data_IF_510929803363
#
_entry.id   IF_510929803363
#
_cell.length_a   1.000
_cell.length_b   1.000
_cell.length_c   1.000
_cell.angle_alpha   90.00
_cell.angle_beta   90.00
_cell.angle_gamma   90.00
#
_symmetry.space_group_name_H-M   'P 1'
#
loop_
_entity.id
_entity.type
_entity.pdbx_description
1 polymer ?
#
# COMPACT_ATOMS: atom_id res chain seq x y z
N UNK A 1 -55.49 -14.81 -63.59
CA UNK A 1 -54.46 -13.98 -64.72
C UNK A 1 -53.17 -14.11 -63.85
N UNK A 2 -52.08 -14.85 -64.96
CA UNK A 2 -51.41 -15.53 -65.31
C UNK A 2 -49.93 -14.33 -65.25
N UNK A 3 -49.10 -14.45 -65.12
CA UNK A 3 -48.17 -14.35 -66.08
C UNK A 3 -46.20 -14.60 -65.41
N UNK A 4 -46.22 -15.92 -66.04
CA UNK A 4 -44.80 -16.09 -65.53
C UNK A 4 -43.73 -15.72 -66.48
N UNK A 5 -42.52 -15.23 -65.79
CA UNK A 5 -41.11 -14.93 -66.64
C UNK A 5 -39.96 -15.57 -65.87
N UNK A 6 -39.62 -15.88 -66.92
CA UNK A 6 -38.62 -17.05 -67.10
C UNK A 6 -37.00 -15.83 -66.97
N UNK A 7 -36.42 -16.55 -66.45
CA UNK A 7 -34.60 -15.86 -66.53
C UNK A 7 -33.73 -16.77 -66.92
N UNK A 8 -32.93 -16.68 -67.53
CA UNK A 8 -31.79 -17.60 -68.27
C UNK A 8 -30.58 -17.18 -67.38
N UNK A 9 -30.06 -18.24 -66.74
CA UNK A 9 -28.84 -18.27 -66.03
C UNK A 9 -27.53 -18.08 -67.27
N UNK A 10 -26.33 -17.19 -67.11
CA UNK A 10 -25.39 -17.46 -67.92
C UNK A 10 -24.48 -17.72 -67.08
N UNK A 11 -23.88 -19.08 -68.14
CA UNK A 11 -22.56 -19.81 -67.68
C UNK A 11 -21.48 -18.69 -67.26
N UNK A 12 -20.90 -19.49 -66.13
CA UNK A 12 -19.66 -18.59 -65.81
C UNK A 12 -18.43 -20.03 -65.81
N UNK A 13 -18.10 -19.92 -66.98
CA UNK A 13 -16.97 -20.80 -67.09
C UNK A 13 -15.69 -20.05 -67.44
N UNK A 14 -14.64 -19.23 -66.78
CA UNK A 14 -13.49 -18.88 -67.39
C UNK A 14 -13.03 -18.03 -66.48
N UNK A 15 -13.40 -17.58 -64.76
CA UNK A 15 -13.02 -17.25 -64.05
C UNK A 15 -11.52 -17.53 -62.81
N UNK A 16 -11.90 -19.30 -62.93
CA UNK A 16 -11.14 -19.79 -61.61
C UNK A 16 -9.74 -20.16 -61.90
N UNK A 17 -9.03 -19.59 -63.15
CA UNK A 17 -7.46 -20.03 -63.55
C UNK A 17 -6.85 -18.68 -63.47
N UNK A 18 -7.22 -17.69 -63.38
CA UNK A 18 -6.59 -15.92 -62.97
C UNK A 18 -6.15 -15.83 -61.76
N UNK A 19 -6.53 -16.60 -60.65
CA UNK A 19 -6.81 -16.14 -59.17
C UNK A 19 -5.59 -16.73 -58.46
N UNK A 20 -5.57 -17.91 -59.17
CA UNK A 20 -4.27 -18.52 -58.87
C UNK A 20 -2.80 -18.20 -58.62
N UNK A 21 -2.83 -17.46 -59.86
CA UNK A 21 -1.57 -16.86 -60.08
C UNK A 21 -0.92 -15.42 -58.98
N UNK A 22 -2.16 -14.74 -59.03
CA UNK A 22 -1.83 -13.51 -58.04
C UNK A 22 -1.57 -13.60 -56.16
N UNK A 23 -2.03 -15.30 -55.92
CA UNK A 23 -1.85 -14.98 -54.75
C UNK A 23 -0.38 -16.04 -54.52
N UNK A 24 0.47 -16.13 -54.80
CA UNK A 24 1.84 -16.55 -54.65
C UNK A 24 3.00 -15.42 -55.25
N UNK A 25 1.94 -14.45 -55.38
CA UNK A 25 3.65 -13.31 -55.01
C UNK A 25 2.89 -12.94 -54.09
N UNK A 26 2.28 -12.68 -53.15
CA UNK A 26 2.06 -11.79 -51.94
C UNK A 26 2.60 -12.61 -50.62
N UNK A 27 2.65 -13.99 -50.77
CA UNK A 27 3.66 -14.68 -49.79
C UNK A 27 4.83 -14.08 -49.53
N UNK A 28 5.26 -13.81 -50.24
CA UNK A 28 7.28 -13.12 -49.67
C UNK A 28 7.03 -11.41 -49.63
N UNK A 29 6.44 -10.88 -48.57
CA UNK A 29 6.68 -9.79 -48.14
C UNK A 29 5.64 -9.95 -46.88
N UNK A 30 6.26 -11.14 -46.00
CA UNK A 30 6.15 -10.76 -44.30
C UNK A 30 7.49 -9.86 -43.70
N UNK A 31 6.57 -8.55 -43.42
CA UNK A 31 7.61 -7.63 -42.92
C UNK A 31 8.86 -8.54 -42.26
N UNK A 32 10.17 -8.66 -42.54
CA UNK A 32 11.07 -8.43 -41.93
C UNK A 32 10.58 -7.66 -40.46
N UNK A 33 10.65 -8.41 -39.50
CA UNK A 33 10.35 -7.90 -37.80
C UNK A 33 11.94 -7.75 -37.80
N UNK A 34 12.27 -6.11 -38.17
CA UNK A 34 13.52 -5.40 -37.25
C UNK A 34 13.73 -6.03 -35.89
N UNK A 35 14.38 -7.26 -35.92
CA UNK A 35 14.87 -7.36 -34.25
C UNK A 35 15.77 -6.29 -33.84
N UNK A 36 15.23 -5.37 -33.09
CA UNK A 36 15.41 -4.32 -31.94
C UNK A 36 16.65 -4.65 -31.68
N UNK A 37 17.99 -3.99 -31.85
CA UNK A 37 19.08 -3.97 -30.87
C UNK A 37 19.18 -4.42 -29.07
N UNK A 38 18.07 -4.21 -29.16
CA UNK A 38 17.38 -4.22 -27.67
C UNK A 38 16.53 -5.47 -27.04
N UNK A 39 16.56 -5.73 -26.03
CA UNK A 39 15.01 -6.22 -25.49
C UNK A 39 15.26 -6.72 -23.52
N UNK A 40 14.26 -6.64 -23.56
CA UNK A 40 14.02 -7.20 -21.76
C UNK A 40 13.45 -8.17 -21.34
N UNK A 41 14.06 -8.82 -20.26
CA UNK A 41 13.03 -10.14 -20.26
C UNK A 41 11.93 -9.28 -19.30
N UNK A 42 10.42 -10.12 -19.25
CA UNK A 42 9.48 -10.00 -18.48
C UNK A 42 9.72 -9.94 -16.86
N UNK A 43 9.06 -8.53 -16.49
CA UNK A 43 9.73 -8.35 -14.82
C UNK A 43 8.51 -8.80 -14.31
N UNK A 44 8.34 -9.52 -13.30
CA UNK A 44 7.56 -9.98 -12.28
C UNK A 44 6.69 -8.97 -11.29
N UNK A 45 5.17 -9.16 -11.61
CA UNK A 45 4.63 -8.12 -10.10
C UNK A 45 5.49 -8.08 -8.89
N UNK A 46 5.09 -7.19 -8.23
CA UNK A 46 5.19 -7.04 -7.01
C UNK A 46 4.43 -6.86 -6.11
N UNK A 47 4.31 -7.92 -5.65
CA UNK A 47 2.44 -8.06 -4.21
C UNK A 47 3.65 -8.05 -2.92
N UNK A 48 3.45 -7.00 -2.05
CA UNK A 48 4.28 -6.98 -0.72
C UNK A 48 3.35 -7.84 0.20
N UNK A 49 1.75 -7.64 -0.35
CA UNK A 49 0.83 -8.66 0.39
C UNK A 49 0.29 -7.88 2.13
N UNK A 50 -0.36 -8.23 2.99
CA UNK A 50 -0.52 -7.16 4.39
C UNK A 50 0.43 -7.00 4.94
N UNK A 51 0.76 -5.79 5.01
CA UNK A 51 1.74 -4.72 6.10
C UNK A 51 1.14 -5.33 7.52
N UNK A 52 2.22 -5.04 8.11
CA UNK A 52 2.22 -4.98 9.66
C UNK A 52 3.32 -4.44 10.17
N UNK A 53 2.23 -3.40 10.95
CA UNK A 53 2.82 -2.22 11.94
C UNK A 53 3.94 -2.63 12.71
N UNK A 54 4.88 -1.52 12.51
CA UNK A 54 5.89 -1.89 13.17
C UNK A 54 6.92 -2.20 12.63
N UNK A 55 6.70 -2.74 11.50
CA UNK A 55 7.84 -3.20 10.34
C UNK A 55 8.14 -1.74 9.92
N UNK A 56 9.89 -1.89 9.82
CA UNK A 56 10.43 -0.82 9.32
C UNK A 56 10.24 -0.51 7.75
N UNK A 57 11.00 -0.36 6.81
CA UNK A 57 11.52 0.01 5.74
C UNK A 57 10.84 -1.48 5.19
N UNK A 58 9.56 -1.54 4.17
CA UNK A 58 9.62 -2.70 2.98
C UNK A 58 10.32 -2.40 1.71
N UNK A 59 10.88 -3.37 0.93
CA UNK A 59 11.66 -3.53 0.03
C UNK A 59 11.56 -5.28 -0.67
N UNK A 60 11.15 -4.76 -1.77
CA UNK A 60 11.09 -5.87 -2.67
C UNK A 60 12.44 -5.65 -3.80
N UNK A 61 12.50 -6.82 -4.37
CA UNK A 61 13.33 -6.40 -5.81
C UNK A 61 13.09 -7.60 -6.75
N UNK A 62 13.04 -7.10 -8.47
CA UNK A 62 13.31 -7.97 -9.36
C UNK A 62 14.40 -7.82 -10.08
N UNK A 63 14.89 -9.00 -10.60
CA UNK A 63 16.23 -9.16 -11.67
C UNK A 63 15.74 -9.43 -12.84
N UNK A 64 15.82 -8.56 -13.82
CA UNK A 64 15.93 -8.93 -15.20
C UNK A 64 16.80 -8.87 -16.52
N UNK A 65 16.58 -8.82 -17.36
CA UNK A 65 18.03 -9.15 -18.67
C UNK A 65 17.92 -7.83 -19.49
N UNK A 66 18.84 -6.89 -19.47
CA UNK A 66 18.58 -6.17 -20.43
C UNK A 66 19.39 -6.29 -21.65
N UNK A 67 19.34 -7.09 -22.68
CA UNK A 67 19.47 -7.83 -23.71
C UNK A 67 20.08 -5.91 -24.65
N UNK A 68 21.62 -5.67 -24.91
CA UNK A 68 21.44 -4.11 -25.38
C UNK A 68 23.02 -4.40 -26.16
N UNK A 69 22.71 -4.46 -27.59
CA UNK A 69 23.84 -4.79 -28.36
C UNK A 69 23.95 -4.30 -29.85
N UNK A 70 25.59 -4.16 -30.63
CA UNK A 70 25.54 -3.19 -31.92
C UNK A 70 24.56 -3.96 -33.04
N UNK A 71 23.81 -2.73 -33.90
CA UNK A 71 23.07 -3.40 -34.53
C UNK A 71 21.31 -4.14 -34.31
N UNK A 72 21.01 -4.52 -35.57
CA UNK A 72 20.00 -5.32 -35.24
C UNK A 72 19.57 -6.91 -34.28
N UNK A 73 20.58 -7.11 -34.60
CA UNK A 73 21.23 -8.38 -33.96
C UNK A 73 21.03 -9.06 -32.50
N UNK A 74 20.23 -9.51 -32.09
CA UNK A 74 19.88 -9.88 -31.08
C UNK A 74 20.50 -11.30 -30.82
N UNK A 75 21.41 -11.86 -31.68
CA UNK A 75 22.47 -13.02 -31.45
C UNK A 75 23.59 -12.64 -31.55
N UNK A 76 24.19 -11.64 -31.04
CA UNK A 76 25.52 -11.20 -30.53
C UNK A 76 25.85 -11.80 -29.70
N UNK A 77 26.77 -12.58 -29.91
CA UNK A 77 27.70 -13.36 -28.84
C UNK A 77 29.04 -13.36 -28.02
N UNK A 78 29.60 -12.40 -28.38
CA UNK A 78 30.95 -11.56 -28.02
C UNK A 78 30.83 -10.53 -27.25
N UNK A 79 31.30 -10.11 -25.99
CA UNK A 79 31.59 -8.79 -25.37
C UNK A 79 31.58 -7.86 -26.04
N UNK A 80 32.61 -7.52 -27.42
CA UNK A 80 32.80 -6.75 -28.48
C UNK A 80 31.52 -5.91 -29.23
N UNK A 81 30.23 -7.10 -28.59
CA UNK A 81 29.01 -6.24 -29.14
C UNK A 81 27.66 -6.33 -27.88
N UNK A 82 28.33 -5.72 -27.33
CA UNK A 82 27.58 -5.43 -26.20
C UNK A 82 27.74 -3.75 -26.17
N UNK A 83 26.44 -3.09 -25.63
CA UNK A 83 26.45 -1.95 -25.61
C UNK A 83 25.98 -1.12 -23.71
N UNK A 84 26.15 -0.34 -23.86
CA UNK A 84 25.29 0.04 -22.89
C UNK A 84 24.02 0.67 -22.76
N UNK A 85 23.14 0.62 -21.56
CA UNK A 85 21.73 0.97 -21.68
C UNK A 85 21.55 2.08 -20.97
N UNK A 86 20.54 2.77 -20.86
CA UNK A 86 19.30 3.35 -20.00
C UNK A 86 18.18 2.64 -19.34
N UNK A 87 17.61 2.91 -18.73
CA UNK A 87 16.35 2.94 -18.39
C UNK A 87 15.01 3.58 -18.04
N UNK A 88 14.29 3.70 -18.15
CA UNK A 88 13.15 4.83 -17.47
C UNK A 88 11.88 3.86 -17.10
N UNK A 89 11.27 4.37 -15.95
CA UNK A 89 9.87 4.04 -15.48
C UNK A 89 8.72 4.92 -15.82
N UNK A 90 7.72 4.74 -16.64
CA UNK A 90 6.72 4.73 -16.16
C UNK A 90 5.11 4.58 -16.04
N UNK A 91 4.54 6.01 -15.44
CA UNK A 91 3.60 5.26 -14.46
C UNK A 91 2.27 5.21 -15.46
N UNK A 92 1.95 3.89 -15.72
CA UNK A 92 0.67 4.10 -16.41
C UNK A 92 -0.95 3.99 -16.15
N UNK A 93 -1.08 4.44 -14.71
CA UNK A 93 -2.11 4.88 -14.33
C UNK A 93 -2.40 5.85 -13.84
N UNK A 94 -1.52 6.86 -14.20
CA UNK A 94 -1.30 8.72 -14.25
C UNK A 94 -1.31 8.88 -12.72
N UNK A 95 -1.18 8.10 -11.59
CA UNK A 95 -0.83 8.01 -10.67
C UNK A 95 0.07 9.01 -9.78
N UNK A 96 1.92 9.28 -10.62
CA UNK A 96 2.64 9.50 -10.48
C UNK A 96 2.33 10.88 -10.29
N UNK A 97 3.18 12.16 -9.09
CA UNK A 97 3.05 13.41 -9.16
C UNK A 97 4.59 13.90 -9.01
N UNK A 98 5.02 15.18 -10.09
CA UNK A 98 6.26 15.54 -10.30
C UNK A 98 7.46 14.03 -10.16
N UNK A 99 8.49 14.09 -9.66
CA UNK A 99 9.53 13.26 -9.86
C UNK A 99 9.09 11.95 -8.29
N UNK A 100 7.37 11.57 -7.83
CA UNK A 100 7.29 10.72 -7.16
C UNK A 100 6.49 9.81 -7.96
N UNK A 101 6.76 8.57 -7.75
CA UNK A 101 6.31 7.48 -7.79
C UNK A 101 5.05 7.25 -6.79
N UNK A 102 4.16 6.99 -7.32
CA UNK A 102 2.20 6.68 -6.35
C UNK A 102 1.94 5.46 -6.16
N UNK A 103 0.90 4.52 -5.77
CA UNK A 103 0.29 3.75 -5.60
C UNK A 103 -1.13 4.47 -6.02
N UNK A 104 -2.13 4.21 -5.96
CA UNK A 104 -3.00 4.82 -6.21
C UNK A 104 -4.25 3.80 -5.07
N UNK A 105 -4.65 4.14 -4.12
CA UNK A 105 -6.21 3.24 -3.62
C UNK A 105 -7.37 3.02 -4.50
N UNK A 106 -7.35 1.43 -4.09
CA UNK A 106 -8.47 0.99 -5.41
C UNK A 106 -9.59 1.89 -5.26
N UNK A 107 -10.33 2.56 -4.49
CA UNK A 107 -11.30 3.31 -4.44
C UNK A 107 -11.07 4.74 -4.81
N UNK A 108 -9.99 5.07 -4.95
CA UNK A 108 -9.51 6.46 -5.42
C UNK A 108 -9.22 7.07 -4.72
N UNK A 109 -8.79 8.19 -5.16
CA UNK A 109 -8.61 9.59 -4.03
C UNK A 109 -7.66 9.71 -3.29
N UNK A 110 -6.87 8.50 -2.72
CA UNK A 110 -5.49 8.43 -2.22
C UNK A 110 -4.39 7.99 -2.84
N UNK A 111 -3.10 8.57 -2.11
CA UNK A 111 -2.04 8.12 -3.12
C UNK A 111 -1.03 7.93 -1.96
N UNK A 112 -0.23 6.77 -2.18
CA UNK A 112 0.88 6.16 -1.76
C UNK A 112 2.29 6.57 -1.92
N UNK A 113 3.09 7.23 -1.43
CA UNK A 113 4.64 7.72 -2.32
C UNK A 113 5.53 6.12 -2.49
N UNK A 114 5.59 5.74 -3.30
CA UNK A 114 7.08 4.96 -3.61
C UNK A 114 8.59 5.45 -4.28
N UNK A 115 9.03 4.67 -3.62
CA UNK A 115 10.81 5.08 -3.98
C UNK A 115 11.17 3.68 -5.32
N UNK A 116 11.11 3.83 -6.50
CA UNK A 116 11.47 2.75 -7.16
C UNK A 116 13.47 3.20 -8.01
N UNK A 117 14.16 2.07 -7.61
CA UNK A 117 15.47 2.50 -7.83
C UNK A 117 16.12 1.33 -8.66
N UNK A 118 17.15 1.41 -9.67
CA UNK A 118 17.48 0.47 -10.18
C UNK A 118 19.13 0.13 -10.01
N UNK A 119 19.23 -0.87 -10.41
CA UNK A 119 20.62 -1.51 -10.05
C UNK A 119 21.13 -2.23 -10.97
N UNK A 120 22.16 -1.76 -11.14
CA UNK A 120 23.09 -2.71 -12.13
C UNK A 120 23.62 -3.54 -11.38
N UNK A 121 23.87 -4.96 -11.78
CA UNK A 121 24.03 -5.71 -10.94
C UNK A 121 25.74 -6.11 -11.07
N UNK A 122 26.20 -5.77 -12.74
CA UNK A 122 27.51 -6.25 -13.16
C UNK A 122 28.60 -4.83 -12.23
N UNK A 123 27.76 -3.61 -11.95
CA UNK A 123 28.68 -2.74 -11.69
C UNK A 123 28.74 -2.12 -10.23
N UNK A 124 27.14 -3.00 -9.29
CA UNK A 124 26.99 -3.02 -8.21
C UNK A 124 26.29 -1.52 -8.01
N UNK A 125 26.05 -0.43 -8.66
CA UNK A 125 25.61 0.77 -9.39
C UNK A 125 24.27 0.87 -8.94
N UNK A 126 23.52 1.87 -7.67
CA UNK A 126 21.97 1.84 -7.66
C UNK A 126 21.88 3.32 -7.57
N UNK A 127 20.84 3.85 -8.28
CA UNK A 127 20.39 4.82 -8.81
C UNK A 127 18.61 4.96 -8.52
N UNK A 128 18.43 6.17 -7.89
CA UNK A 128 16.92 6.55 -7.80
C UNK A 128 16.22 6.84 -9.53
N UNK A 129 15.03 6.32 -9.46
CA UNK A 129 14.46 6.46 -10.45
C UNK A 129 13.36 7.57 -10.44
N UNK A 130 12.76 8.47 -11.44
CA UNK A 130 11.68 9.14 -11.49
C UNK A 130 10.88 9.12 -12.62
N UNK A 131 9.40 9.43 -12.57
CA UNK A 131 8.61 9.03 -13.41
C UNK A 131 8.77 9.91 -14.70
N UNK A 132 9.21 9.01 -15.89
CA UNK A 132 9.09 9.49 -17.21
C UNK A 132 10.55 10.08 -17.33
N UNK A 133 11.93 9.85 -16.31
CA UNK A 133 13.12 10.69 -16.71
C UNK A 133 13.90 9.28 -17.13
N UNK A 134 14.38 9.44 -17.75
CA UNK A 134 15.39 8.56 -18.22
C UNK A 134 17.05 8.45 -17.34
N UNK A 135 17.61 7.35 -17.29
CA UNK A 135 18.66 7.12 -16.59
C UNK A 135 19.39 7.48 -17.39
N UNK A 136 20.76 7.99 -17.05
CA UNK A 136 21.95 7.80 -17.88
C UNK A 136 22.12 6.17 -18.48
N UNK A 137 23.04 6.32 -19.93
CA UNK A 137 22.83 5.23 -20.88
C UNK A 137 24.48 4.44 -20.29
N UNK A 138 24.78 4.09 -19.16
CA UNK A 138 26.05 3.50 -18.46
C UNK A 138 25.75 2.13 -18.08
N UNK A 139 24.63 1.40 -18.15
CA UNK A 139 24.53 0.38 -17.26
C UNK A 139 25.13 -0.79 -18.64
N UNK A 140 25.56 -1.85 -17.79
CA UNK A 140 26.06 -2.83 -18.72
C UNK A 140 25.31 -3.78 -19.47
N UNK A 141 25.13 -3.27 -21.19
CA UNK A 141 24.20 -4.50 -21.30
C UNK A 141 24.30 -6.11 -21.42
N UNK A 142 23.41 -6.79 -21.98
CA UNK A 142 23.67 -7.94 -21.57
C UNK A 142 23.53 -8.87 -22.95
N UNK A 143 24.55 -10.01 -23.54
CA UNK A 143 24.33 -10.74 -24.90
C UNK A 143 22.52 -11.58 -24.82
N UNK A 144 22.09 -11.99 -26.00
CA UNK A 144 20.46 -12.41 -26.04
C UNK A 144 20.24 -13.31 -24.85
N UNK A 145 19.42 -13.54 -24.50
CA UNK A 145 18.89 -14.37 -23.21
C UNK A 145 20.08 -14.26 -21.87
N UNK A 146 21.01 -13.34 -21.68
CA UNK A 146 21.40 -13.02 -20.84
C UNK A 146 22.08 -14.51 -20.39
N UNK A 147 23.14 -14.90 -20.92
CA UNK A 147 23.76 -16.71 -20.78
C UNK A 147 23.50 -16.75 -19.62
N UNK A 148 23.49 -18.08 -19.26
CA UNK A 148 23.17 -18.70 -18.49
C UNK A 148 21.90 -18.56 -17.40
N UNK A 149 20.73 -17.74 -17.76
CA UNK A 149 19.89 -17.50 -16.97
C UNK A 149 20.29 -16.12 -16.59
N UNK A 150 21.27 -15.52 -16.21
CA UNK A 150 21.84 -14.79 -15.19
C UNK A 150 20.84 -13.43 -16.06
N UNK A 151 20.89 -12.12 -14.72
CA UNK A 151 20.27 -10.62 -14.74
C UNK A 151 21.34 -10.32 -14.88
N UNK A 152 21.32 -8.63 -15.46
CA UNK A 152 22.24 -7.93 -15.68
C UNK A 152 21.25 -6.42 -14.66
N UNK A 153 20.22 -6.34 -14.54
CA UNK A 153 19.55 -5.36 -14.29
C UNK A 153 18.64 -5.85 -12.93
N UNK A 154 18.50 -5.25 -11.63
CA UNK A 154 17.50 -5.01 -11.17
C UNK A 154 16.21 -4.23 -10.64
N UNK A 155 15.18 -4.23 -10.15
CA UNK A 155 14.26 -3.20 -9.79
C UNK A 155 14.30 -3.13 -8.68
N UNK A 156 14.62 -2.42 -8.18
CA UNK A 156 13.75 -2.61 -6.28
C UNK A 156 12.63 -1.00 -6.24
N UNK A 157 11.52 -1.66 -5.48
CA UNK A 157 10.51 -0.97 -5.01
C UNK A 157 11.00 -1.01 -3.27
N UNK A 158 10.67 0.42 -2.96
CA UNK A 158 11.13 0.49 -1.36
C UNK A 158 9.55 1.44 -0.46
N UNK A 159 9.34 0.87 0.09
CA UNK A 159 7.79 1.50 0.86
C UNK A 159 8.23 2.35 2.50
N UNK A 160 8.33 3.13 3.17
CA UNK A 160 8.91 3.66 3.94
C UNK A 160 7.70 3.58 5.14
N UNK A 161 7.85 3.16 6.37
CA UNK A 161 7.16 2.26 7.34
C UNK A 161 6.05 3.48 7.81
N UNK A 162 6.82 4.96 7.98
CA UNK A 162 6.33 5.68 8.37
C UNK A 162 4.99 6.63 7.82
N UNK A 163 5.41 6.46 6.34
CA UNK A 163 4.33 6.78 5.08
C UNK A 163 3.14 5.54 5.39
N UNK A 164 3.28 4.46 5.45
CA UNK A 164 2.63 3.56 5.10
C UNK A 164 1.65 3.58 6.79
N UNK A 165 2.16 3.66 8.10
CA UNK A 165 1.48 4.01 9.13
C UNK A 165 0.76 5.16 9.00
N UNK A 166 0.66 6.20 8.27
CA UNK A 166 0.14 7.33 8.01
C UNK A 166 -1.21 6.95 7.37
N UNK A 167 -0.75 5.83 6.28
CA UNK A 167 -1.83 5.83 5.09
C UNK A 167 -2.99 5.69 5.33
N UNK A 168 -4.30 5.45 4.28
CA UNK A 168 -5.20 5.34 4.87
C UNK A 168 -5.49 3.58 4.47
N UNK A 169 -6.39 2.95 5.42
CA UNK A 169 -6.70 1.24 5.33
C UNK A 169 -6.86 1.00 4.27
N UNK A 170 -6.71 -0.14 3.51
CA UNK A 170 -7.24 -0.83 2.45
C UNK A 170 -6.20 -0.95 0.94
N UNK A 171 -6.46 -1.32 -0.06
CA UNK A 171 -5.86 -1.92 -1.37
C UNK A 171 -4.98 -0.78 -2.23
N UNK A 172 -3.65 -0.63 -2.20
CA UNK A 172 -2.93 0.55 -3.18
C UNK A 172 -2.60 -0.56 -4.48
N UNK A 173 -2.91 -0.14 -5.71
CA UNK A 173 -2.23 -0.86 -6.38
C UNK A 173 -1.54 0.24 -7.59
N UNK A 174 -0.64 0.10 -8.59
CA UNK A 174 -0.03 0.67 -9.47
C UNK A 174 0.45 -0.20 -10.68
N UNK A 175 0.55 0.38 -12.17
CA UNK A 175 1.19 -0.33 -13.00
C UNK A 175 2.25 0.45 -13.54
N UNK A 176 3.07 -0.31 -13.84
CA UNK A 176 4.48 0.35 -14.53
C UNK A 176 4.92 -0.20 -15.80
N UNK A 177 5.41 0.44 -16.53
CA UNK A 177 6.67 0.19 -17.68
C UNK A 177 7.78 0.65 -17.42
N UNK A 178 8.43 -0.94 -17.66
CA UNK A 178 10.20 -0.39 -17.24
C UNK A 178 10.29 -0.03 -19.30
N UNK A 179 10.99 -0.08 -19.43
CA UNK A 179 11.72 0.55 -20.99
C UNK A 179 12.93 0.94 -20.65
N UNK A 180 13.89 0.02 -21.62
CA UNK A 180 15.36 -0.13 -21.62
C UNK A 180 15.75 0.69 -22.99
N UNK A 181 16.56 1.61 -23.09
CA UNK A 181 17.07 2.41 -24.14
C UNK A 181 18.50 1.85 -24.49
N UNK A 182 18.72 1.53 -25.71
CA UNK A 182 19.92 0.97 -25.82
C UNK A 182 20.48 0.60 -27.08
N UNK A 183 21.47 -0.24 -27.42
CA UNK A 183 21.72 -0.71 -29.11
C UNK A 183 22.45 0.56 -29.45
N UNK A 184 23.00 0.13 -30.56
CA UNK A 184 24.11 1.46 -31.31
C UNK A 184 24.17 2.73 -31.28
N UNK A 185 23.00 3.62 -31.17
CA UNK A 185 22.59 4.78 -31.51
C UNK A 185 21.97 5.25 -29.93
N UNK A 186 21.60 4.25 -29.31
CA UNK A 186 20.79 4.62 -28.12
C UNK A 186 19.16 4.79 -28.54
N UNK A 187 18.51 4.94 -29.90
CA UNK A 187 17.62 4.81 -30.10
C UNK A 187 16.20 3.52 -29.87
N UNK A 188 16.98 2.79 -29.92
CA UNK A 188 16.05 1.53 -29.86
C UNK A 188 15.85 0.87 -28.63
N UNK A 189 14.67 0.62 -28.30
CA UNK A 189 14.05 0.72 -26.73
C UNK A 189 12.89 -0.58 -26.90
N UNK A 190 13.12 -0.72 -26.07
CA UNK A 190 12.11 -2.58 -25.42
C UNK A 190 11.29 -2.57 -24.24
N UNK A 191 10.46 -2.86 -23.80
CA UNK A 191 9.37 -2.33 -22.53
C UNK A 191 8.46 -3.49 -22.27
N UNK A 192 8.89 -4.05 -21.00
CA UNK A 192 8.21 -4.72 -20.05
C UNK A 192 7.34 -3.70 -19.05
N UNK A 193 5.83 -4.55 -18.47
CA UNK A 193 5.06 -4.09 -17.56
C UNK A 193 4.82 -4.83 -16.21
N UNK A 194 4.83 -4.31 -15.72
CA UNK A 194 4.33 -4.75 -13.69
C UNK A 194 3.82 -4.02 -13.26
N UNK A 195 3.18 -4.82 -12.35
CA UNK A 195 2.29 -3.91 -11.27
C UNK A 195 2.84 -4.23 -9.69
N UNK A 196 2.94 -3.51 -9.29
CA UNK A 196 2.81 -2.96 -7.24
C UNK A 196 1.34 -3.20 -6.73
N UNK A 197 1.69 -4.09 -5.91
CA UNK A 197 0.51 -3.85 -4.92
C UNK A 197 0.52 -4.64 -3.08
N UNK A 198 -0.48 -3.48 -3.04
CA UNK A 198 -0.03 -3.96 -1.19
C UNK A 198 -1.24 -3.59 -0.64
N UNK A 199 -1.64 -3.90 0.67
CA UNK A 199 -2.62 -3.79 1.55
C UNK A 199 -2.55 -3.43 3.14
N UNK A 200 -3.22 -2.58 3.41
CA UNK A 200 -3.22 -1.60 4.43
C UNK A 200 -3.85 -1.93 5.49
N UNK A 201 -3.48 -2.45 6.35
CA UNK A 201 -5.24 -2.68 7.72
C UNK A 201 -5.29 -1.65 8.04
N UNK A 202 -6.45 -1.81 8.29
CA UNK A 202 -7.20 -0.63 9.41
C UNK A 202 -6.64 -0.69 11.24
N UNK A 203 -6.41 0.35 11.34
CA UNK A 203 -5.44 0.36 11.95
C UNK A 203 -6.06 1.71 13.51
N UNK A 204 -6.03 1.20 14.53
CA UNK A 204 -6.58 1.68 15.66
C UNK A 204 -5.30 1.52 16.72
N UNK A 205 -4.87 3.26 17.30
CA UNK A 205 -4.14 3.25 18.52
C UNK A 205 -4.79 4.64 19.69
N UNK A 206 -4.36 3.51 20.81
CA UNK A 206 -4.38 4.76 21.96
C UNK A 206 -3.05 5.31 22.38
N UNK A 207 -2.94 6.30 22.37
CA UNK A 207 -1.26 7.39 23.14
C UNK A 207 -2.08 8.09 24.50
N UNK A 208 -0.63 8.56 24.88
CA UNK A 208 -0.87 9.84 25.93
C UNK A 208 -2.31 9.74 26.60
N UNK A 209 -2.38 8.11 27.57
CA UNK A 209 -2.94 7.79 28.65
C UNK A 209 -2.39 7.63 29.52
N UNK A 210 -2.38 8.52 31.05
CA UNK A 210 -1.24 8.64 32.23
C UNK A 210 -2.40 8.13 32.83
N UNK A 211 -1.77 8.27 34.69
CA UNK A 211 -2.49 8.01 35.67
C UNK A 211 -3.65 8.75 36.08
N UNK A 212 -4.61 8.48 36.39
CA UNK A 212 -5.89 9.02 36.75
C UNK A 212 -5.52 9.52 38.63
N UNK A 213 -6.02 10.39 39.26
CA UNK A 213 -5.85 10.23 40.75
C UNK A 213 -6.97 11.04 40.97
N UNK A 214 -7.74 10.30 41.96
CA UNK A 214 -9.15 10.43 42.37
C UNK A 214 -8.51 11.74 43.98
N UNK A 215 -7.70 11.87 44.21
CA UNK A 215 -7.45 12.67 45.48
C UNK A 215 -7.88 11.82 46.56
N UNK A 216 -8.28 12.91 47.72
CA UNK A 216 -8.23 12.59 48.94
C UNK A 216 -9.82 12.89 49.35
N UNK A 217 -11.01 12.06 49.34
CA UNK A 217 -12.31 12.15 49.68
C UNK A 217 -12.43 13.21 51.33
N UNK A 218 -12.76 14.13 50.95
CA UNK A 218 -12.85 15.16 52.02
C UNK A 218 -14.18 15.65 53.14
N UNK A 219 -14.87 13.79 52.53
CA UNK A 219 -16.09 13.75 53.56
C UNK A 219 -17.71 14.03 53.17
N UNK A 220 -17.49 14.65 51.86
CA UNK A 220 -19.03 14.99 50.95
C UNK A 220 -18.65 14.87 49.41
N UNK A 221 -19.47 14.57 48.65
CA UNK A 221 -19.41 14.19 47.33
C UNK A 221 -18.74 13.30 46.29
N UNK A 222 -18.76 13.11 45.52
CA UNK A 222 -17.79 12.14 44.38
C UNK A 222 -16.42 13.01 44.50
N UNK A 223 -15.82 11.56 44.52
CA UNK A 223 -14.21 11.80 43.76
C UNK A 223 -14.28 11.56 42.29
N UNK A 224 -13.66 12.41 41.52
CA UNK A 224 -13.62 12.59 40.10
C UNK A 224 -12.94 12.92 39.51
N UNK A 225 -11.89 11.74 38.31
CA UNK A 225 -10.65 12.31 38.15
C UNK A 225 -11.09 11.96 36.75
N UNK A 226 -9.98 12.32 35.98
CA UNK A 226 -10.29 12.58 34.15
C UNK A 226 -8.78 12.37 33.66
N UNK A 227 -8.89 11.95 32.67
CA UNK A 227 -7.27 11.91 31.85
C UNK A 227 -7.45 11.70 30.20
N UNK A 228 -7.36 13.02 29.71
CA UNK A 228 -7.04 13.22 28.00
C UNK A 228 -6.19 12.53 27.02
N UNK A 229 -6.86 11.86 26.25
CA UNK A 229 -5.76 10.70 25.36
C UNK A 229 -5.64 10.83 23.96
N UNK A 230 -5.22 10.37 22.90
CA UNK A 230 -5.02 10.73 21.72
C UNK A 230 -5.65 9.18 21.43
N UNK A 231 -6.68 9.44 20.25
CA UNK A 231 -6.69 8.01 19.80
C UNK A 231 -6.97 8.27 18.22
N UNK A 232 -5.93 7.43 17.65
CA UNK A 232 -5.55 7.87 15.76
C UNK A 232 -5.97 6.13 15.43
N UNK A 233 -6.65 6.62 14.17
CA UNK A 233 -7.32 5.35 13.37
C UNK A 233 -6.57 5.83 12.00
N UNK A 234 -5.96 4.74 10.55
CA UNK A 234 -5.73 5.28 9.45
C UNK A 234 -7.04 5.35 8.70
N UNK A 235 -8.10 5.85 9.43
CA UNK A 235 -9.81 5.81 7.93
C UNK A 235 -10.25 7.18 8.37
N UNK A 236 -10.00 7.73 7.35
CA UNK A 236 -10.95 8.87 7.55
C UNK A 236 -12.63 9.62 8.04
N UNK A 237 -13.17 8.40 8.25
CA UNK A 237 -14.48 8.16 8.77
C UNK A 237 -14.02 8.61 10.42
N UNK A 238 -12.85 8.88 11.22
CA UNK A 238 -12.41 8.78 12.49
C UNK A 238 -13.16 7.74 13.30
N UNK A 239 -14.32 7.01 12.98
CA UNK A 239 -14.96 6.05 14.00
C UNK A 239 -14.36 4.91 14.05
N UNK A 240 -14.29 4.32 15.88
CA UNK A 240 -13.94 3.51 16.46
C UNK A 240 -14.95 2.62 17.34
N UNK A 241 -14.52 1.08 17.55
CA UNK A 241 -15.33 0.89 19.30
C UNK A 241 -14.15 1.10 20.26
N UNK A 242 -14.73 1.44 21.23
CA UNK A 242 -14.49 1.38 22.59
C UNK A 242 -14.98 0.61 23.15
N UNK A 243 -13.73 0.13 24.93
CA UNK A 243 -14.37 -1.03 25.75
C UNK A 243 -13.38 -0.99 27.01
N UNK A 244 -14.27 -0.99 28.11
CA UNK A 244 -13.20 -0.90 29.18
C UNK A 244 -13.49 -2.11 30.27
N UNK A 245 -12.20 -2.85 30.98
CA UNK A 245 -12.41 -3.59 31.73
C UNK A 245 -11.53 -3.16 32.81
N UNK A 246 -12.02 -3.71 34.37
CA UNK A 246 -11.23 -3.22 35.16
C UNK A 246 -10.79 -4.57 36.01
N UNK A 247 -9.90 -4.58 37.00
CA UNK A 247 -9.48 -5.38 37.82
C UNK A 247 -10.23 -6.21 38.64
N UNK A 248 -12.04 -5.90 38.98
CA UNK A 248 -12.55 -6.81 39.86
C UNK A 248 -12.99 -8.03 39.18
N UNK A 249 -13.67 -8.73 39.61
CA UNK A 249 -14.21 -10.20 39.09
C UNK A 249 -15.24 -9.81 38.35
N UNK A 250 -15.06 -10.68 37.16
CA UNK A 250 -15.77 -10.03 36.22
C UNK A 250 -15.74 -8.93 35.38
N UNK A 251 -13.92 -8.73 34.80
CA UNK A 251 -13.71 -7.36 35.01
C UNK A 251 -14.50 -6.07 35.52
N UNK A 252 -14.85 -5.98 36.80
CA UNK A 252 -15.81 -5.11 37.46
C UNK A 252 -14.59 -3.40 37.61
N UNK A 253 -15.14 -2.51 37.22
CA UNK A 253 -14.66 -1.08 37.82
C UNK A 253 -14.36 -1.34 39.07
N UNK A 254 -13.30 -1.77 39.95
CA UNK A 254 -12.96 -1.55 41.45
C UNK A 254 -11.52 -1.11 41.81
N UNK A 255 -11.29 0.17 42.64
CA UNK A 255 -9.97 0.25 43.47
C UNK A 255 -10.66 -0.60 44.78
N UNK A 256 -9.30 -1.36 45.05
CA UNK A 256 -8.97 -2.06 46.15
C UNK A 256 -7.86 -2.02 47.35
N UNK A 257 -7.92 -1.97 48.49
CA UNK A 257 -6.75 -2.17 49.41
C UNK A 257 -7.60 -3.04 50.56
N UNK A 258 -6.20 -3.82 50.85
CA UNK A 258 -6.14 -5.12 51.59
C UNK A 258 -7.60 -6.30 51.49
N UNK A 259 -7.99 -6.22 50.34
CA UNK A 259 -9.25 -7.09 50.29
C UNK A 259 -10.37 -5.74 50.24
N UNK A 260 -10.14 -5.08 50.40
CA UNK A 260 -11.63 -4.32 50.39
C UNK A 260 -11.57 -3.65 49.40
N UNK A 261 -12.89 -3.91 48.35
CA UNK A 261 -13.07 -3.26 46.67
C UNK A 261 -13.94 -2.10 46.98
N UNK A 262 -13.71 -1.19 46.47
CA UNK A 262 -14.66 0.45 46.29
C UNK A 262 -15.32 -0.11 44.77
N UNK A 263 -16.67 0.06 43.78
CA UNK A 263 -16.77 0.11 42.99
C UNK A 263 -16.64 1.60 42.50
N UNK A 264 -16.63 1.92 41.45
CA UNK A 264 -16.14 3.15 40.65
C UNK A 264 -17.08 3.00 38.81
N UNK A 265 -17.16 4.38 38.69
CA UNK A 265 -17.79 3.89 37.21
C UNK A 265 -16.81 4.62 36.10
N UNK A 266 -16.93 4.76 34.84
CA UNK A 266 -16.56 4.96 33.96
C UNK A 266 -17.02 5.46 32.75
N UNK A 267 -16.75 7.06 32.65
CA UNK A 267 -17.07 7.48 31.40
C UNK A 267 -15.99 7.79 30.22
N UNK A 268 -16.57 7.24 29.33
CA UNK A 268 -15.81 7.90 28.11
C UNK A 268 -16.21 9.34 27.31
N UNK A 269 -15.08 9.81 26.61
CA UNK A 269 -16.19 10.97 25.73
C UNK A 269 -14.76 11.23 24.36
N UNK A 270 -15.43 11.06 23.15
CA UNK A 270 -15.00 11.29 22.17
C UNK A 270 -14.88 12.39 21.70
N UNK A 271 -15.31 13.88 22.61
CA UNK A 271 -15.42 15.18 22.56
C UNK A 271 -17.10 15.02 21.79
N UNK A 272 -17.73 14.40 22.02
CA UNK A 272 -19.24 15.09 21.70
C UNK A 272 -19.92 14.64 22.94
N UNK A 273 -19.61 14.42 24.16
CA UNK A 273 -20.18 14.51 25.47
C UNK A 273 -19.88 13.03 26.07
N UNK A 274 -19.73 12.58 27.22
CA UNK A 274 -19.71 11.82 28.19
C UNK A 274 -20.85 10.83 28.36
N UNK A 275 -20.33 9.50 27.76
CA UNK A 275 -21.04 8.55 27.81
C UNK A 275 -20.53 7.30 28.53
N UNK A 276 -21.35 6.18 29.40
CA UNK A 276 -20.62 5.12 30.36
C UNK A 276 -20.49 4.30 29.80
N UNK A 277 -19.27 3.69 30.25
CA UNK A 277 -18.65 2.18 29.83
C UNK A 277 -19.32 1.27 30.82
N UNK A 278 -19.43 0.28 30.23
CA UNK A 278 -19.95 -1.09 31.04
C UNK A 278 -18.84 -2.13 31.38
N UNK A 279 -18.12 -2.18 32.62
CA UNK A 279 -17.38 -3.46 32.60
C UNK A 279 -17.70 -4.99 32.15
N UNK A 280 -16.59 -4.76 31.02
CA UNK A 280 -16.93 -6.20 30.51
C UNK A 280 -17.97 -6.39 29.63
N UNK A 281 -18.49 -4.96 29.25
CA UNK A 281 -19.61 -5.05 28.60
C UNK A 281 -19.41 -4.87 26.82
N UNK A 282 -20.34 -4.93 25.98
CA UNK A 282 -20.23 -4.41 24.80
C UNK A 282 -19.60 -3.48 23.92
N UNK A 283 -18.50 -3.15 23.04
CA UNK A 283 -18.16 -2.30 22.78
C UNK A 283 -19.10 -0.96 22.25
N UNK A 284 -18.94 0.01 22.32
CA UNK A 284 -19.28 1.18 22.37
C UNK A 284 -18.60 2.01 21.21
N UNK A 285 -19.53 2.14 20.15
CA UNK A 285 -19.12 3.00 18.74
C UNK A 285 -18.84 4.34 18.87
N UNK A 286 -17.97 5.02 19.12
CA UNK A 286 -17.63 6.37 18.86
C UNK A 286 -16.65 7.10 17.79
N UNK A 287 -16.64 8.02 17.48
CA UNK A 287 -15.86 8.84 16.48
C UNK A 287 -14.84 9.75 16.91
N UNK A 288 -14.25 10.68 16.13
CA UNK A 288 -13.14 11.42 16.27
C UNK A 288 -11.90 10.73 16.41
N UNK A 289 -11.55 9.74 16.00
CA UNK A 289 -10.23 9.68 15.86
C UNK A 289 -8.93 10.33 15.08
N UNK A 290 -7.69 10.91 15.04
CA UNK A 290 -7.27 11.31 14.24
C UNK A 290 -7.00 10.31 13.31
N UNK A 291 -7.08 10.95 12.02
CA UNK A 291 -6.80 10.48 10.76
C UNK A 291 -5.00 10.43 10.37
N UNK A 292 -4.52 11.36 10.49
CA UNK A 292 -2.89 11.98 10.08
C UNK A 292 -1.99 12.13 11.21
N UNK A 293 -2.64 11.72 12.37
CA UNK A 293 -0.95 11.94 13.20
C UNK A 293 -1.38 10.45 14.62
N UNK A 294 -0.24 9.89 14.38
CA UNK A 294 -0.67 8.68 15.45
C UNK A 294 -0.67 9.23 16.94
N UNK A 295 -0.25 9.99 17.13
CA UNK A 295 0.20 10.51 18.49
C UNK A 295 -0.76 12.43 18.32
N UNK A 296 -2.11 12.43 17.62
CA UNK A 296 -2.69 13.66 17.38
C UNK A 296 -1.86 14.77 17.48
N UNK A 297 -0.32 14.98 17.17
CA UNK A 297 0.39 15.68 17.14
C UNK A 297 0.49 17.02 18.74
N UNK A 298 0.59 15.23 19.68
CA UNK A 298 0.35 16.41 21.17
C UNK A 298 -1.26 16.72 21.83
N UNK A 299 -1.76 16.73 20.69
CA UNK A 299 -3.36 17.11 21.60
C UNK A 299 -3.87 16.18 21.62
N UNK A 300 -5.21 16.33 22.31
CA UNK A 300 -6.28 15.12 23.09
C UNK A 300 -7.26 15.17 22.27
N UNK A 301 -7.72 13.86 21.45
CA UNK A 301 -9.07 14.08 20.89
C UNK A 301 -10.33 12.81 21.94
N UNK A 302 -9.91 12.62 22.86
CA UNK A 302 -10.74 11.80 23.73
C UNK A 302 -10.34 11.88 25.03
N UNK A 303 -11.44 11.70 26.17
CA UNK A 303 -11.19 11.40 27.16
C UNK A 303 -11.64 9.98 28.10
N UNK A 304 -11.37 9.72 29.17
CA UNK A 304 -11.82 8.79 30.20
C UNK A 304 -12.13 9.69 31.54
N UNK A 305 -12.68 9.81 32.17
CA UNK A 305 -13.63 10.16 33.65
C UNK A 305 -13.76 8.71 34.36
N UNK A 306 -13.16 8.46 35.53
CA UNK A 306 -13.33 8.22 36.60
C UNK A 306 -14.21 8.62 37.84
N UNK A 307 -15.07 7.87 38.46
CA UNK A 307 -16.06 8.58 39.17
C UNK A 307 -16.68 7.49 40.44
N UNK A 308 -16.29 8.00 41.27
CA UNK A 308 -16.86 7.24 43.04
C UNK A 308 -17.56 8.42 43.69
N UNK A 309 -19.08 7.27 44.05
CA UNK A 309 -19.89 7.86 44.66
C UNK A 309 -20.32 8.12 45.94
N UNK A 310 -20.20 9.18 46.15
CA UNK A 310 -20.57 9.79 47.74
C UNK A 310 -20.26 8.73 48.55
N UNK A 311 -21.66 7.80 48.54
CA UNK A 311 -22.49 6.63 49.22
C UNK A 311 -21.16 5.41 49.07
N UNK A 312 -20.46 5.55 48.23
CA UNK A 312 -19.23 4.01 48.62
C UNK A 312 -18.24 4.71 49.50
N UNK A 313 -18.02 6.06 49.12
CA UNK A 313 -16.64 6.83 49.87
C UNK A 313 -17.46 6.87 51.36
N UNK A 314 -18.25 7.16 51.99
CA UNK A 314 -18.72 7.41 52.98
C UNK A 314 -19.08 6.47 53.86
N UNK A 315 -18.99 4.67 52.96
CA UNK A 315 -18.88 3.48 53.94
C UNK A 315 -17.68 3.12 53.95
N UNK A 316 -16.33 3.68 53.07
CA UNK A 316 -15.29 2.72 53.00
C UNK A 316 -14.77 3.38 54.20
N UNK A 317 -14.09 2.03 54.48
CA UNK A 317 -12.55 2.22 55.88
C UNK A 317 -11.30 3.07 55.28
N UNK A 318 -11.08 4.05 56.12
CA UNK A 318 -9.47 4.49 56.18
C UNK A 318 -8.74 3.97 55.03
N UNK A 319 -8.19 4.46 54.32
CA UNK A 319 -7.29 3.83 53.10
C UNK A 319 -6.63 4.15 51.92
N UNK A 320 -5.83 3.81 50.95
CA UNK A 320 -5.01 4.33 50.05
C UNK A 320 -5.70 3.01 49.06
N UNK A 321 -6.47 3.53 48.12
CA UNK A 321 -7.22 2.19 46.87
C UNK A 321 -6.58 3.09 46.11
N UNK A 322 -5.95 1.46 44.96
CA UNK A 322 -5.94 1.95 43.82
C UNK A 322 -6.49 1.08 42.90
N UNK A 323 -6.51 1.11 41.48
CA UNK A 323 -6.33 0.22 40.83
C UNK A 323 -6.08 0.13 39.57
N UNK A 324 -6.65 -1.23 38.41
CA UNK A 324 -6.75 -0.85 37.07
C UNK A 324 -7.67 -0.50 35.96
N UNK A 325 -7.35 0.23 35.51
CA UNK A 325 -8.80 0.48 34.29
C UNK A 325 -7.87 0.26 33.30
N UNK A 326 -8.30 -1.12 31.92
CA UNK A 326 -7.51 -1.56 31.05
C UNK A 326 -8.91 -0.54 29.60
N UNK A 327 -8.40 0.67 28.74
CA UNK A 327 -9.14 0.67 27.84
C UNK A 327 -8.70 0.37 26.31
N UNK A 328 -9.30 -0.57 25.77
CA UNK A 328 -9.41 -0.98 24.81
C UNK A 328 -10.17 -0.53 23.18
N UNK A 329 -9.70 -0.20 22.35
CA UNK A 329 -9.97 0.53 21.06
C UNK A 329 -9.83 -0.55 19.63
N UNK A 330 -10.87 -0.58 18.95
CA UNK A 330 -11.21 -1.89 17.64
C UNK A 330 -11.12 -0.89 16.32
N UNK A 331 -11.07 -1.14 15.53
CA UNK A 331 -11.85 -0.84 14.22
C UNK A 331 -12.82 -1.03 14.23
N UNK A 332 -14.10 -0.04 13.17
CA UNK A 332 -15.52 -0.82 12.91
C UNK A 332 -15.33 -1.42 11.66
#
# INVERSE_FOLDING_TARGET
MTTANRSSKPEVRGLARALLRVGLLLAGLLPMLVQAGVAVTPLADFDFGYWSPGAGQWVASRDFCAVSVVGDRLTANNANQLRPYGATVEDLDAAANGSTFRLAHVDGGHFLSIELRLRDLRSGVEEALAPNIGTATDKTGAERGCPSGGSNGRLIVRLLGSDLAATRAGIYEGRFSLAINGGSNGSTSDATTFRIRLDIPDLVRISSLGDIALGIFPGSGDLLGSDALCVYRNDPSGAYLVEASGQGAGEAFVVAEDGVELPFVVDYSDGSGWRALSAGGSPMAVGNADAAATDCTGASNASVRVRIDESVLASAEPGSYAGRLTLTVAPI
#
